data_IF_273243694411
#
_entry.id   IF_273243694411
#
_cell.length_a   1.000
_cell.length_b   1.000
_cell.length_c   1.000
_cell.angle_alpha   90.00
_cell.angle_beta   90.00
_cell.angle_gamma   90.00
#
_symmetry.space_group_name_H-M   'P 1'
#
loop_
_entity.id
_entity.type
_entity.pdbx_description
1 polymer ?
#
# COMPACT_ATOMS: atom_id res chain seq x y z
N UNK A 1 -10.90 3.17 -17.24
CA UNK A 1 -9.87 3.64 -16.73
C UNK A 1 -8.87 3.73 -17.77
N UNK A 2 -8.31 2.93 -18.29
CA UNK A 2 -6.92 2.94 -19.27
C UNK A 2 -7.83 3.28 -20.94
N UNK A 3 -8.70 2.72 -21.45
CA UNK A 3 -9.07 3.85 -22.63
C UNK A 3 -9.80 4.72 -22.28
N UNK A 4 -9.69 5.96 -21.47
CA UNK A 4 -10.34 7.05 -21.05
C UNK A 4 -9.14 8.06 -20.43
N UNK A 5 -7.82 7.67 -20.24
CA UNK A 5 -7.28 8.53 -19.76
C UNK A 5 -6.24 8.29 -20.89
N UNK A 6 -5.25 6.94 -21.18
CA UNK A 6 -4.26 6.60 -22.12
C UNK A 6 -4.27 7.52 -23.24
N UNK A 7 -5.55 7.97 -23.96
CA UNK A 7 -5.35 8.40 -25.22
C UNK A 7 -5.07 10.16 -25.19
N UNK A 8 -5.73 10.42 -23.58
CA UNK A 8 -4.73 12.21 -23.20
C UNK A 8 -3.89 11.66 -23.02
N UNK A 9 -3.00 10.93 -22.58
CA UNK A 9 -1.47 10.97 -22.56
C UNK A 9 -0.79 11.01 -23.81
N UNK A 10 -1.13 10.76 -24.72
CA UNK A 10 -0.89 10.64 -26.50
C UNK A 10 -0.36 8.76 -26.47
N UNK A 11 -0.71 8.25 -25.26
CA UNK A 11 -0.67 6.80 -25.28
C UNK A 11 -1.96 6.07 -26.47
N UNK A 12 -1.57 5.34 -27.20
CA UNK A 12 -2.32 4.05 -28.68
C UNK A 12 -2.66 3.18 -27.50
N UNK A 13 -4.12 2.84 -27.11
CA UNK A 13 -4.44 1.83 -26.46
C UNK A 13 -5.41 0.90 -27.32
N UNK A 14 -5.74 -0.57 -27.40
CA UNK A 14 -6.13 -0.95 -28.65
C UNK A 14 -6.97 -2.22 -27.00
N UNK A 15 -8.01 -2.43 -26.85
CA UNK A 15 -8.25 -3.65 -26.13
C UNK A 15 -9.79 -4.20 -26.53
N UNK A 16 -10.48 -5.04 -25.95
CA UNK A 16 -11.50 -5.59 -26.34
C UNK A 16 -12.60 -5.07 -24.92
N UNK A 17 -13.37 -3.93 -25.03
CA UNK A 17 -14.30 -3.67 -24.59
C UNK A 17 -13.18 -3.16 -22.92
N UNK A 18 -12.67 -2.82 -23.21
CA UNK A 18 -11.53 -3.00 -21.61
C UNK A 18 -11.01 -4.15 -21.33
N UNK A 19 -11.02 -5.20 -21.30
CA UNK A 19 -10.48 -6.36 -21.19
C UNK A 19 -9.39 -6.52 -21.76
N UNK A 20 -8.52 -7.79 -21.29
CA UNK A 20 -7.31 -8.32 -22.01
C UNK A 20 -7.76 -9.17 -23.00
N UNK A 21 -6.73 -9.23 -24.38
CA UNK A 21 -5.31 -8.51 -23.87
C UNK A 21 -5.65 -6.92 -24.05
N UNK A 22 -4.36 -6.32 -23.74
CA UNK A 22 -4.46 -4.88 -23.78
C UNK A 22 -3.17 -4.67 -24.63
N UNK A 23 -3.35 -3.85 -25.84
CA UNK A 23 -2.27 -3.70 -26.49
C UNK A 23 -1.87 -1.87 -26.21
N UNK A 24 -0.71 -1.44 -26.29
CA UNK A 24 -0.40 -0.10 -25.25
C UNK A 24 0.75 0.19 -26.37
N UNK A 25 0.84 0.93 -26.90
CA UNK A 25 2.19 1.88 -27.65
C UNK A 25 2.20 3.58 -27.19
N UNK A 26 3.22 3.66 -26.62
CA UNK A 26 3.63 5.41 -26.18
C UNK A 26 4.55 6.15 -27.08
N UNK A 27 5.29 6.78 -27.28
CA UNK A 27 5.45 7.48 -25.85
C UNK A 27 4.36 8.21 -25.06
N UNK A 28 4.27 8.13 -23.51
CA UNK A 28 3.26 9.21 -22.36
C UNK A 28 4.22 10.45 -22.46
N UNK A 29 3.22 11.18 -23.04
CA UNK A 29 3.32 12.62 -23.48
C UNK A 29 2.65 13.56 -21.98
N UNK A 30 2.98 13.69 -20.88
CA UNK A 30 2.05 14.26 -19.80
C UNK A 30 1.25 15.57 -20.03
N UNK A 31 0.31 15.17 -19.57
CA UNK A 31 -1.01 16.59 -19.63
C UNK A 31 -1.37 16.81 -18.43
N UNK A 32 -1.91 18.08 -18.68
CA UNK A 32 -3.55 18.01 -17.04
C UNK A 32 -4.73 16.96 -17.23
N UNK A 33 -4.62 16.01 -16.51
CA UNK A 33 -5.63 15.00 -16.39
C UNK A 33 -6.53 15.31 -15.05
N UNK A 34 -7.97 14.30 -15.21
CA UNK A 34 -8.44 14.46 -14.32
C UNK A 34 -8.63 12.92 -13.97
N UNK A 35 -8.29 12.17 -12.71
CA UNK A 35 -9.12 10.83 -12.49
C UNK A 35 -9.49 10.52 -11.31
N UNK A 36 -10.09 9.48 -11.21
CA UNK A 36 -10.96 9.13 -10.32
C UNK A 36 -9.99 8.03 -9.28
N UNK A 37 -9.84 8.49 -7.97
CA UNK A 37 -9.42 7.62 -7.26
C UNK A 37 -9.71 6.95 -6.54
N UNK A 38 -10.74 6.35 -6.40
CA UNK A 38 -12.01 5.68 -5.59
C UNK A 38 -11.42 4.03 -6.17
N UNK A 39 -11.14 4.22 -7.28
CA UNK A 39 -11.09 2.49 -8.16
C UNK A 39 -10.18 2.15 -7.56
N UNK A 40 -8.88 2.34 -7.44
CA UNK A 40 -7.38 2.17 -6.96
C UNK A 40 -6.08 3.15 -6.78
N UNK A 41 -5.29 3.13 -5.97
CA UNK A 41 -4.70 3.76 -5.81
C UNK A 41 -2.85 3.44 -6.56
N UNK A 42 -3.15 2.55 -7.21
CA UNK A 42 -2.06 1.46 -7.99
C UNK A 42 -2.23 2.56 -9.66
N UNK A 43 -3.50 2.46 -9.53
CA UNK A 43 -3.61 3.62 -11.40
C UNK A 43 -2.57 5.23 -11.12
N UNK A 44 -3.25 5.74 -9.77
CA UNK A 44 -2.83 6.90 -9.07
C UNK A 44 -1.26 6.86 -9.16
N UNK A 45 -0.47 5.38 -8.60
CA UNK A 45 0.87 5.12 -8.19
C UNK A 45 1.87 5.12 -9.55
N UNK A 46 1.35 4.68 -10.35
CA UNK A 46 1.74 4.40 -11.86
C UNK A 46 2.04 5.79 -12.38
N UNK A 47 0.55 6.18 -12.63
CA UNK A 47 0.89 7.81 -13.37
C UNK A 47 1.85 8.68 -12.54
N UNK A 48 1.84 8.82 -11.18
CA UNK A 48 3.01 9.51 -10.58
C UNK A 48 4.17 9.03 -10.70
N UNK A 49 4.48 7.93 -11.05
CA UNK A 49 5.70 7.46 -11.57
C UNK A 49 6.11 7.97 -12.75
N UNK A 50 5.26 7.71 -13.75
CA UNK A 50 5.61 8.08 -15.17
C UNK A 50 5.99 9.46 -15.51
N UNK A 51 5.04 10.11 -14.68
CA UNK A 51 4.85 12.02 -14.89
C UNK A 51 6.07 12.08 -14.23
N UNK A 52 6.64 11.61 -12.79
CA UNK A 52 7.51 11.88 -12.23
C UNK A 52 8.98 11.79 -13.12
N UNK A 53 9.08 10.31 -14.11
CA UNK A 53 10.14 10.20 -15.22
C UNK A 53 9.95 10.98 -16.27
N UNK A 54 9.50 11.80 -16.23
CA UNK A 54 9.38 12.99 -17.86
C UNK A 54 10.20 14.18 -17.53
N UNK A 55 10.36 15.10 -18.40
CA UNK A 55 12.05 16.02 -17.74
C UNK A 55 10.62 17.00 -18.07
N UNK A 56 9.89 17.34 -18.90
CA UNK A 56 8.74 18.29 -18.48
C UNK A 56 7.91 17.82 -17.87
N UNK A 57 7.35 18.72 -16.67
CA UNK A 57 6.78 18.68 -15.51
C UNK A 57 5.73 19.71 -15.24
N UNK A 58 5.43 20.30 -15.79
CA UNK A 58 4.46 21.50 -16.15
C UNK A 58 2.92 20.87 -15.99
N UNK A 59 2.72 19.51 -15.89
CA UNK A 59 1.29 19.11 -16.12
C UNK A 59 0.98 18.89 -14.76
N UNK A 60 -0.10 18.54 -14.32
CA UNK A 60 -1.17 18.39 -13.28
C UNK A 60 -1.72 17.22 -13.11
N UNK A 61 -1.85 16.38 -12.42
CA UNK A 61 -2.94 15.28 -11.71
C UNK A 61 -4.07 15.76 -11.32
N UNK A 62 -5.16 16.10 -11.34
CA UNK A 62 -6.47 16.33 -10.45
C UNK A 62 -7.13 14.73 -9.97
N UNK A 63 -6.88 14.38 -8.60
CA UNK A 63 -7.80 13.77 -8.18
C UNK A 63 -9.09 13.85 -7.35
N UNK A 64 -10.11 12.81 -7.50
CA UNK A 64 -11.31 12.91 -7.23
C UNK A 64 -11.12 11.47 -6.61
N UNK A 65 -11.70 11.57 -5.17
CA UNK A 65 -11.93 10.42 -3.92
C UNK A 65 -10.96 9.18 -4.06
N UNK A 66 -9.45 9.88 -3.86
CA UNK A 66 -8.79 8.84 -3.08
C UNK A 66 -8.86 8.48 -2.14
N UNK A 67 -8.85 6.80 -2.48
CA UNK A 67 -8.76 5.91 -1.47
C UNK A 67 -7.41 5.22 -0.97
N UNK A 68 -6.94 4.80 -0.34
CA UNK A 68 -5.31 4.08 0.27
C UNK A 68 -4.92 4.91 -0.12
N UNK A 69 -4.46 6.12 0.45
CA UNK A 69 -3.63 7.08 1.17
C UNK A 69 -2.15 6.98 1.48
N UNK A 70 -2.42 6.03 2.27
CA UNK A 70 -1.06 5.32 2.64
C UNK A 70 0.04 5.05 1.42
N UNK A 71 -0.74 4.52 0.84
CA UNK A 71 0.30 3.67 -0.56
C UNK A 71 0.72 4.73 -1.46
N UNK A 72 -0.38 5.97 -1.37
CA UNK A 72 0.39 7.47 -2.35
C UNK A 72 1.80 8.06 -1.53
N UNK A 73 1.64 8.10 -0.12
CA UNK A 73 2.64 8.29 0.69
C UNK A 73 3.70 7.32 0.37
N UNK A 74 3.77 6.14 0.36
CA UNK A 74 4.94 5.62 -0.15
C UNK A 74 5.32 5.63 -1.01
N UNK A 75 4.72 5.92 -1.95
CA UNK A 75 4.79 6.07 -3.47
C UNK A 75 5.60 7.38 -3.56
N UNK A 76 5.56 8.40 -2.93
CA UNK A 76 6.34 9.69 -2.98
C UNK A 76 6.92 9.74 -1.85
N UNK A 77 7.30 8.81 -1.25
CA UNK A 77 8.80 8.93 -0.62
C UNK A 77 9.91 8.00 -1.42
N UNK A 78 9.76 7.18 -2.07
CA UNK A 78 9.99 6.21 -2.49
C UNK A 78 10.84 7.00 -4.26
N UNK A 79 9.46 7.51 -4.59
CA UNK A 79 10.09 8.48 -5.30
C UNK A 79 10.67 10.19 -5.09
N UNK A 80 10.60 10.92 -3.98
CA UNK A 80 11.59 11.40 -3.50
C UNK A 80 13.44 11.14 -2.95
N UNK A 81 12.95 9.57 -2.43
CA UNK A 81 14.86 8.84 -2.61
C UNK A 81 15.61 8.61 -3.67
N UNK A 82 14.82 8.95 -4.95
CA UNK A 82 15.24 8.79 -6.64
C UNK A 82 15.45 9.89 -6.87
N UNK A 83 15.45 11.21 -5.90
CA UNK A 83 15.59 12.66 -7.00
C UNK A 83 14.09 13.49 -7.18
N UNK A 84 12.81 12.58 -7.23
CA UNK A 84 11.98 13.05 -8.25
C UNK A 84 10.68 13.66 -6.90
N UNK A 85 10.78 15.09 -7.43
CA UNK A 85 9.88 16.11 -6.40
C UNK A 85 8.38 15.78 -6.73
N UNK A 86 7.62 15.05 -5.96
CA UNK A 86 5.94 15.20 -6.61
C UNK A 86 5.45 16.48 -5.19
N UNK A 87 5.02 17.41 -5.41
CA UNK A 87 3.81 17.61 -4.34
C UNK A 87 2.75 17.80 -4.60
N UNK A 88 1.84 18.03 -3.41
CA UNK A 88 0.63 17.60 -3.57
C UNK A 88 -0.21 18.66 -2.86
N UNK A 89 -1.70 18.47 -3.02
CA UNK A 89 -2.48 19.67 -2.30
C UNK A 89 -3.75 18.89 -1.89
N UNK A 90 -3.66 18.48 -0.26
CA UNK A 90 -4.76 17.35 -0.14
C UNK A 90 -4.82 16.07 -0.95
N UNK A 91 -3.97 15.10 -1.67
CA UNK A 91 -4.40 14.33 -1.85
C UNK A 91 -5.38 14.59 -3.31
N UNK A 92 -5.88 15.65 -3.64
CA UNK A 92 -6.47 16.25 -4.75
C UNK A 92 -5.83 16.83 -5.93
N UNK A 93 -4.80 17.20 -5.66
CA UNK A 93 -3.96 18.04 -6.98
C UNK A 93 -2.59 17.64 -6.59
N UNK A 94 -2.12 16.81 -7.77
CA UNK A 94 -0.26 16.52 -7.35
C UNK A 94 0.26 17.48 -9.16
N UNK A 95 1.16 17.96 -8.45
CA UNK A 95 2.24 18.63 -9.26
C UNK A 95 3.56 18.16 -9.25
N UNK A 96 4.43 18.66 -10.40
CA UNK A 96 5.80 17.82 -10.77
C UNK A 96 6.99 18.66 -10.73
N UNK A 97 7.89 18.61 -9.92
CA UNK A 97 8.66 19.26 -10.08
C UNK A 97 10.32 19.14 -11.05
N UNK A 98 10.47 20.12 -11.71
CA UNK A 98 11.68 19.51 -12.38
C UNK A 98 13.09 18.98 -11.47
N UNK A 99 13.17 17.54 -11.89
CA UNK A 99 14.40 17.07 -11.00
C UNK A 99 15.90 17.38 -11.33
N UNK A 100 16.89 17.64 -10.15
CA UNK A 100 18.07 17.94 -10.43
C UNK A 100 18.80 16.23 -11.84
N UNK A 101 19.78 16.10 -12.23
CA UNK A 101 20.11 15.07 -12.98
C UNK A 101 20.56 14.12 -11.69
N UNK A 102 20.01 12.91 -12.34
CA UNK A 102 19.79 11.69 -10.71
C UNK A 102 21.01 11.57 -10.86
N UNK A 103 21.37 10.77 -9.39
CA UNK A 103 23.02 10.83 -8.33
C UNK A 103 23.10 9.23 -10.11
N UNK A 104 24.66 8.97 -10.32
CA UNK A 104 25.29 8.27 -11.09
C UNK A 104 24.73 6.75 -9.55
N UNK A 105 24.96 6.60 -8.88
CA UNK A 105 24.47 5.66 -7.93
C UNK A 105 23.70 5.96 -6.68
N UNK A 106 21.99 4.80 -6.47
CA UNK A 106 21.21 5.87 -5.27
C UNK A 106 21.54 3.58 -4.85
N UNK A 107 21.61 3.49 -3.84
CA UNK A 107 21.64 2.08 -2.86
C UNK A 107 19.71 2.50 -1.84
N UNK A 108 19.07 1.43 -2.25
CA UNK A 108 17.96 1.15 -1.94
C UNK A 108 17.75 0.22 -1.04
N UNK A 109 17.05 -0.38 0.55
CA UNK A 109 16.76 -1.10 0.73
C UNK A 109 15.41 -1.16 0.78
N UNK A 110 14.96 -2.30 -0.11
CA UNK A 110 13.61 -2.40 -0.27
C UNK A 110 13.07 -2.89 0.91
N UNK A 111 11.72 -1.87 2.07
CA UNK A 111 11.10 -3.23 3.40
C UNK A 111 10.18 -4.06 2.84
N UNK A 112 10.55 -4.94 4.04
CA UNK A 112 9.44 -6.21 3.89
C UNK A 112 8.18 -5.50 3.87
N UNK A 113 7.75 -6.81 3.18
CA UNK A 113 6.22 -6.43 2.85
C UNK A 113 5.11 -6.56 3.88
N UNK A 114 4.24 -5.68 3.97
CA UNK A 114 3.28 -5.87 5.58
C UNK A 114 2.17 -6.65 5.23
N UNK A 115 2.01 -6.59 4.02
CA UNK A 115 0.66 -6.74 3.11
C UNK A 115 0.77 -8.65 3.07
N UNK A 116 1.78 -9.17 2.93
CA UNK A 116 2.04 -10.54 2.65
C UNK A 116 2.52 -11.08 4.15
N UNK A 117 3.13 -10.20 4.99
CA UNK A 117 3.34 -10.70 6.60
C UNK A 117 2.26 -10.64 7.30
N UNK A 118 1.09 -10.22 6.81
CA UNK A 118 0.00 -10.05 7.56
C UNK A 118 -0.58 -11.10 7.74
N UNK A 119 -0.32 -12.00 6.79
CA UNK A 119 -1.34 -13.82 6.49
C UNK A 119 -0.13 -14.53 7.29
N UNK A 120 0.71 -14.67 7.62
CA UNK A 120 1.80 -15.16 8.49
C UNK A 120 1.90 -14.50 9.84
N UNK A 121 1.54 -13.15 10.75
CA UNK A 121 1.29 -12.93 11.87
C UNK A 121 -0.24 -13.31 11.89
N UNK A 122 -1.08 -13.53 11.40
CA UNK A 122 -2.49 -14.05 11.58
C UNK A 122 -2.38 -15.61 12.16
N UNK A 123 -1.48 -15.95 10.87
CA UNK A 123 -1.44 -17.81 11.52
C UNK A 123 -0.35 -18.03 12.21
N UNK A 124 0.51 -17.18 12.82
CA UNK A 124 0.90 -17.83 14.15
C UNK A 124 0.35 -16.74 15.42
N UNK A 125 -0.84 -15.87 15.26
CA UNK A 125 -1.97 -15.79 16.17
C UNK A 125 -3.01 -17.05 16.56
N UNK A 126 -3.04 -17.45 15.60
CA UNK A 126 -4.04 -18.72 15.26
C UNK A 126 -3.58 -20.37 15.92
N UNK A 127 -2.66 -20.74 15.29
CA UNK A 127 -1.79 -21.91 14.71
C UNK A 127 -0.51 -22.15 15.96
N UNK A 128 -0.37 -21.04 16.22
CA UNK A 128 1.27 -21.39 16.89
C UNK A 128 2.88 -20.10 17.05
N UNK A 129 3.16 -20.06 17.68
CA UNK A 129 4.50 -18.85 17.72
C UNK A 129 5.18 -19.16 16.46
N UNK A 130 4.99 -17.81 15.69
CA UNK A 130 6.06 -17.63 14.89
C UNK A 130 6.84 -16.38 14.98
N UNK A 131 8.19 -15.82 14.20
CA UNK A 131 9.19 -14.63 14.24
C UNK A 131 9.30 -14.07 12.89
N UNK A 132 8.59 -12.96 12.74
CA UNK A 132 8.82 -12.38 11.30
C UNK A 132 9.74 -11.42 11.38
N UNK A 133 10.46 -11.16 10.50
CA UNK A 133 11.58 -10.33 10.46
C UNK A 133 11.73 -9.90 9.25
N UNK A 134 12.20 -8.93 9.31
CA UNK A 134 12.57 -7.95 7.99
C UNK A 134 11.49 -6.65 8.24
N UNK A 135 10.32 -6.79 8.64
CA UNK A 135 9.33 -5.50 8.53
C UNK A 135 9.63 -4.54 9.20
N UNK A 136 9.29 -3.47 8.81
CA UNK A 136 9.91 -2.00 9.85
C UNK A 136 8.60 -1.41 10.36
N UNK A 137 8.75 -1.21 11.33
CA UNK A 137 8.09 -0.56 12.28
C UNK A 137 7.34 0.75 11.88
N UNK A 138 8.21 1.85 11.23
CA UNK A 138 7.96 2.63 10.97
C UNK A 138 7.67 3.32 9.47
N UNK A 139 7.24 2.48 9.07
CA UNK A 139 7.23 1.57 7.36
C UNK A 139 5.91 2.87 7.30
N UNK A 140 5.50 3.48 6.44
CA UNK A 140 3.96 3.96 5.55
C UNK A 140 2.77 3.31 5.45
N UNK A 141 3.58 1.71 5.22
CA UNK A 141 2.43 0.73 4.33
C UNK A 141 1.60 0.58 5.23
N UNK A 142 0.60 0.91 4.41
CA UNK A 142 -1.28 0.68 5.54
C UNK A 142 -1.20 -0.26 6.00
N UNK A 143 -0.90 -1.80 5.57
CA UNK A 143 -1.34 -2.76 6.13
C UNK A 143 -0.30 -3.01 7.21
N UNK A 144 0.50 -2.57 7.99
CA UNK A 144 0.86 -2.54 9.05
C UNK A 144 0.11 -2.28 10.49
N UNK A 145 -0.98 -1.83 9.70
CA UNK A 145 -2.31 -1.80 10.62
C UNK A 145 -3.15 -3.01 11.26
N UNK A 146 -2.76 -4.73 10.61
CA UNK A 146 -2.56 -5.60 11.45
C UNK A 146 -2.61 -5.94 12.77
N UNK A 147 -1.37 -5.06 12.87
CA UNK A 147 -0.69 -5.39 14.28
C UNK A 147 -1.61 -4.46 15.46
N UNK A 148 -2.74 -3.40 15.11
CA UNK A 148 -3.35 -3.49 16.34
C UNK A 148 -4.70 -4.58 16.14
N UNK A 149 -4.87 -5.06 15.35
CA UNK A 149 -6.18 -6.01 15.15
C UNK A 149 -5.83 -6.93 15.98
N UNK A 150 -4.49 -7.71 16.08
CA UNK A 150 -4.00 -8.89 16.35
C UNK A 150 -4.20 -8.02 18.54
N UNK A 151 -3.38 -7.31 18.08
CA UNK A 151 -3.38 -6.52 19.47
C UNK A 151 -4.91 -6.69 20.46
N UNK A 152 -5.63 -6.16 19.75
CA UNK A 152 -7.09 -5.83 19.84
C UNK A 152 -8.30 -7.19 20.17
N UNK A 153 -7.62 -8.67 19.45
CA UNK A 153 -7.73 -10.11 19.31
C UNK A 153 -6.59 -10.60 20.40
N UNK A 154 -6.10 -10.06 21.32
CA UNK A 154 -5.54 -10.39 22.35
C UNK A 154 -4.27 -11.32 22.05
N UNK A 155 -3.99 -11.59 20.43
CA UNK A 155 -2.83 -12.49 20.39
C UNK A 155 -1.55 -12.02 21.26
N UNK A 156 -0.51 -12.99 21.73
CA UNK A 156 0.83 -12.52 21.94
C UNK A 156 1.34 -11.96 21.38
N UNK A 157 2.29 -10.54 21.49
CA UNK A 157 2.69 -10.28 20.47
C UNK A 157 4.36 -9.34 21.51
N UNK A 158 5.40 -9.98 20.95
CA UNK A 158 6.91 -9.63 21.36
C UNK A 158 7.12 -8.84 20.61
N UNK A 159 7.67 -7.83 20.63
CA UNK A 159 8.74 -6.59 19.24
C UNK A 159 9.44 -6.77 19.72
N UNK A 160 10.77 -6.75 18.82
CA UNK A 160 12.56 -6.45 19.21
C UNK A 160 12.84 -5.52 18.24
N UNK A 161 14.15 -5.55 18.18
CA UNK A 161 14.63 -4.19 17.09
C UNK A 161 14.46 -4.79 15.47
N UNK A 162 14.62 -6.47 14.92
CA UNK A 162 14.13 -7.17 13.91
C UNK A 162 13.66 -7.78 13.82
N UNK A 163 12.92 -7.93 14.68
CA UNK A 163 11.58 -9.42 14.36
C UNK A 163 10.12 -8.52 15.51
N UNK A 164 9.41 -9.55 15.15
CA UNK A 164 8.00 -9.35 15.57
C UNK A 164 7.69 -11.39 15.74
N UNK A 165 7.96 -11.40 17.04
CA UNK A 165 7.12 -12.72 17.42
C UNK A 165 5.80 -12.68 18.01
N UNK A 166 5.24 -13.36 17.03
CA UNK A 166 3.30 -13.34 17.30
C UNK A 166 2.74 -15.06 17.79
N UNK A 167 2.04 -14.83 18.75
CA UNK A 167 1.64 -16.22 19.16
C UNK A 167 0.35 -16.34 19.45
N UNK A 168 -0.46 -17.33 19.66
CA UNK A 168 -1.93 -17.45 20.28
C UNK A 168 -1.70 -16.53 21.44
N UNK A 169 -3.29 -16.06 22.02
CA UNK A 169 -3.68 -15.77 22.91
C UNK A 169 -3.19 -15.88 24.29
N UNK A 170 -2.66 -15.49 25.45
CA UNK A 170 -2.13 -15.98 26.65
C UNK A 170 -2.44 -15.34 27.69
N UNK A 171 -3.48 -15.65 29.04
CA UNK A 171 -3.70 -15.19 30.44
C UNK A 171 -2.27 -15.00 30.94
N UNK A 172 -2.86 -13.96 32.05
CA UNK A 172 -1.54 -13.59 33.49
C UNK A 172 -0.86 -15.16 33.81
N UNK A 173 -1.36 -16.10 33.81
CA UNK A 173 -0.25 -17.25 33.91
C UNK A 173 0.22 -18.12 32.92
N UNK A 174 0.15 -17.31 31.73
CA UNK A 174 0.88 -18.00 30.76
C UNK A 174 0.64 -19.30 29.70
N UNK A 175 -0.75 -19.34 30.00
CA UNK A 175 -1.18 -20.26 29.44
C UNK A 175 -3.06 -20.01 28.34
N UNK A 176 -2.69 -20.94 27.28
CA UNK A 176 -3.36 -20.31 26.10
C UNK A 176 -4.60 -20.04 26.03
N UNK A 177 -4.95 -18.80 26.09
CA UNK A 177 -6.49 -18.38 25.86
C UNK A 177 -7.11 -18.42 24.71
N UNK A 178 -8.40 -17.91 24.51
CA UNK A 178 -9.19 -17.78 22.94
C UNK A 178 -9.14 -15.78 22.51
N UNK A 179 -8.67 -15.99 21.60
CA UNK A 179 -8.53 -14.89 20.82
C UNK A 179 -10.41 -14.06 21.09
N UNK A 180 -10.08 -13.24 20.82
CA UNK A 180 -11.13 -11.95 21.19
C UNK A 180 -11.81 -11.07 19.78
N UNK A 181 -13.01 -10.86 19.62
CA UNK A 181 -13.34 -9.83 18.34
C UNK A 181 -12.93 -8.52 18.61
N UNK A 182 -13.03 -8.59 17.46
CA UNK A 182 -12.15 -6.96 17.48
C UNK A 182 -12.92 -5.92 16.09
N UNK A 183 -13.11 -4.71 16.52
CA UNK A 183 -13.23 -3.96 15.14
C UNK A 183 -12.47 -3.52 14.39
N UNK A 184 -12.37 -3.29 13.10
CA UNK A 184 -11.18 -3.08 12.01
C UNK A 184 -11.47 -2.37 10.90
N UNK A 185 -11.70 -0.99 10.52
CA UNK A 185 -11.25 -0.34 9.44
C UNK A 185 -10.59 -0.25 8.21
N UNK A 186 -11.00 -0.73 7.32
CA UNK A 186 -10.22 -1.47 6.44
C UNK A 186 -10.03 -0.83 4.96
N UNK A 187 -10.93 0.48 5.10
CA UNK A 187 -11.15 1.53 4.08
C UNK A 187 -9.59 1.70 3.31
N UNK A 188 -8.27 2.03 4.13
CA UNK A 188 -6.87 1.96 3.84
C UNK A 188 -5.99 1.23 3.55
N UNK A 189 -6.47 -0.04 3.68
CA UNK A 189 -5.95 -1.21 3.80
C UNK A 189 -6.56 -2.17 3.37
N UNK A 190 -7.49 -2.18 2.01
CA UNK A 190 -8.15 -3.73 2.07
C UNK A 190 -7.63 -4.81 1.87
N UNK A 191 -6.28 -5.12 1.43
CA UNK A 191 -5.33 -6.26 1.51
C UNK A 191 -5.49 -7.00 2.42
N UNK A 192 -5.70 -6.13 3.56
CA UNK A 192 -6.20 -6.99 5.13
C UNK A 192 -7.11 -7.89 5.25
N UNK A 193 -8.32 -7.60 4.71
CA UNK A 193 -9.56 -8.14 4.35
C UNK A 193 -9.75 -9.36 4.74
N UNK A 194 -8.78 -10.03 4.10
CA UNK A 194 -8.47 -11.70 3.83
C UNK A 194 -7.54 -11.86 5.25
N UNK A 195 -6.79 -11.76 5.44
CA UNK A 195 -6.41 -12.65 6.98
C UNK A 195 -6.78 -12.35 7.64
N UNK A 196 -7.76 -10.52 7.96
CA UNK A 196 -8.36 -10.87 9.33
C UNK A 196 -9.57 -11.66 9.16
N UNK A 197 -10.46 -11.75 7.70
CA UNK A 197 -11.62 -12.46 7.99
C UNK A 197 -10.88 -14.14 8.75
N UNK A 198 -10.00 -14.33 8.13
CA UNK A 198 -9.27 -15.51 9.15
C UNK A 198 -8.93 -15.39 10.29
N UNK A 199 -8.61 -14.30 10.51
CA UNK A 199 -8.47 -14.28 12.58
C UNK A 199 -9.91 -14.52 12.94
N UNK A 200 -10.76 -13.46 12.32
CA UNK A 200 -12.21 -13.31 12.93
C UNK A 200 -12.96 -14.69 13.14
N UNK A 201 -12.13 -15.62 12.05
CA UNK A 201 -13.45 -16.28 12.16
C UNK A 201 -13.06 -17.62 13.45
N UNK A 202 -11.99 -17.53 14.27
CA UNK A 202 -11.44 -18.33 15.18
C UNK A 202 -11.85 -17.06 16.42
N UNK A 203 -12.05 -16.07 16.62
CA UNK A 203 -12.36 -15.13 17.49
C UNK A 203 -13.56 -15.41 18.38
N UNK A 204 -14.03 -15.47 19.23
CA UNK A 204 -15.05 -15.23 20.30
C UNK A 204 -16.03 -13.65 20.07
N UNK A 205 -17.08 -13.84 19.77
CA UNK A 205 -17.56 -13.04 19.41
C UNK A 205 -17.80 -12.74 18.24
N UNK A 206 -18.81 -11.03 17.83
CA UNK A 206 -18.91 -10.61 16.91
C UNK A 206 -17.65 -9.57 16.12
N UNK A 207 -16.94 -10.18 15.19
CA UNK A 207 -15.95 -8.88 14.37
C UNK A 207 -16.56 -7.88 13.47
#
# INVERSE_FOLDING_TARGET
>A
FFDTIFPKLGIQIQSHSGFLPIHIKGPLQPANIEVDGSLSSQFLTGLLMAYAATENTNAVIEVQDLKSKPYIDLTLSVLNTFGWKVQHQEYKRFEFQAHPPLAEHIEYTVEGDWSGAAFLLVAGAIAGPIVVKGLQLNSTQADKAVMQALKDAGASIDINENAIQIGPAKDKAGVVGSLKAFEFDATHCPDLFPPLVALAAVCNGVT
#
